data_IF_106744881256
#
_entry.id   IF_106744881256
#
_cell.length_a   1.000
_cell.length_b   1.000
_cell.length_c   1.000
_cell.angle_alpha   90.00
_cell.angle_beta   90.00
_cell.angle_gamma   90.00
#
_symmetry.space_group_name_H-M   'P 1'
#
loop_
_entity.id
_entity.type
_entity.pdbx_description
1 polymer ?
#
# COMPACT_ATOMS: atom_id res chain seq x y z
N UNK A 1 20.54 23.74 -12.23
CA UNK A 1 20.40 23.34 -11.24
C UNK A 1 18.98 23.21 -11.07
N UNK A 2 18.28 21.59 -11.01
CA UNK A 2 17.54 21.39 -10.51
C UNK A 2 17.73 20.05 -9.84
N UNK A 3 17.93 19.63 -8.59
CA UNK A 3 18.00 18.90 -8.15
C UNK A 3 17.01 17.84 -7.67
N UNK A 4 17.25 16.84 -8.76
CA UNK A 4 16.30 15.58 -9.58
C UNK A 4 16.05 15.07 -7.76
N UNK A 5 14.97 15.04 -7.19
CA UNK A 5 14.78 14.56 -5.82
C UNK A 5 14.27 13.14 -6.28
N UNK A 6 15.37 12.48 -7.18
CA UNK A 6 14.88 10.71 -7.39
C UNK A 6 14.45 10.04 -6.15
N UNK A 7 13.13 9.87 -6.36
CA UNK A 7 12.52 8.84 -5.49
C UNK A 7 13.03 7.67 -5.41
N UNK A 8 14.41 7.74 -4.43
CA UNK A 8 14.66 6.50 -4.88
C UNK A 8 13.82 4.97 -4.78
N UNK A 9 12.80 5.02 -4.36
CA UNK A 9 12.03 4.33 -4.37
C UNK A 9 10.33 4.17 -5.10
N UNK A 10 10.35 4.05 -6.26
CA UNK A 10 9.62 3.77 -7.04
C UNK A 10 8.40 2.98 -6.99
N UNK A 11 6.74 2.53 -7.22
CA UNK A 11 5.85 1.37 -6.82
C UNK A 11 5.36 2.07 -8.45
N UNK A 12 5.03 0.61 -8.87
CA UNK A 12 4.09 0.31 -10.04
C UNK A 12 3.13 -0.24 -9.97
N UNK A 13 1.88 0.90 -9.98
CA UNK A 13 0.88 0.35 -9.71
C UNK A 13 -0.64 0.75 -10.86
N UNK A 14 -1.33 -0.44 -11.16
CA UNK A 14 -2.53 0.10 -12.22
C UNK A 14 -1.96 1.37 -13.29
N UNK A 15 -1.15 1.33 -14.06
CA UNK A 15 0.26 2.12 -14.74
C UNK A 15 0.48 3.52 -14.13
N UNK A 16 0.62 3.36 -13.10
CA UNK A 16 1.36 4.66 -12.29
C UNK A 16 2.53 4.22 -11.88
N UNK A 17 3.39 5.61 -11.71
CA UNK A 17 4.41 5.32 -10.87
C UNK A 17 4.69 6.31 -9.44
N UNK A 18 3.97 5.61 -8.63
CA UNK A 18 4.28 5.93 -6.84
C UNK A 18 5.77 6.54 -6.62
N UNK A 19 5.92 7.77 -6.70
CA UNK A 19 7.04 8.03 -5.67
C UNK A 19 7.13 7.91 -4.19
N UNK A 20 7.45 6.50 -3.61
CA UNK A 20 7.52 6.17 -2.29
C UNK A 20 8.62 7.53 -1.69
N UNK A 21 8.36 8.05 -0.50
CA UNK A 21 8.96 8.77 0.38
C UNK A 21 10.31 7.83 1.07
N UNK A 22 10.36 6.90 1.47
CA UNK A 22 11.05 5.45 2.27
C UNK A 22 10.88 4.33 1.45
N UNK A 23 11.64 3.41 1.52
CA UNK A 23 11.68 2.24 1.42
C UNK A 23 10.72 1.28 2.39
N UNK A 24 10.65 1.63 3.66
CA UNK A 24 9.53 1.04 4.47
C UNK A 24 7.78 1.70 3.64
N UNK A 25 7.70 2.49 3.30
CA UNK A 25 6.75 3.13 3.12
C UNK A 25 6.40 2.26 1.11
N UNK A 26 7.38 1.97 0.60
CA UNK A 26 7.33 1.73 -0.41
C UNK A 26 7.33 -0.24 -0.40
N UNK A 27 7.43 -0.58 0.73
CA UNK A 27 7.02 -2.29 1.10
C UNK A 27 5.95 -2.20 1.63
N UNK A 28 5.39 -1.27 2.54
CA UNK A 28 3.58 -1.36 2.64
C UNK A 28 2.63 -1.22 1.84
N UNK A 29 3.32 -0.54 0.73
CA UNK A 29 2.26 0.13 -0.70
C UNK A 29 2.26 -1.35 -1.22
N UNK A 30 3.13 -1.80 -1.56
CA UNK A 30 3.63 -3.27 -2.32
C UNK A 30 2.96 -4.18 -1.59
N UNK A 31 2.84 -4.35 -0.44
CA UNK A 31 2.00 -5.11 0.44
C UNK A 31 0.69 -4.80 0.58
N UNK A 32 0.11 -4.20 0.30
CA UNK A 32 -1.60 -3.20 0.03
C UNK A 32 -1.75 -4.11 -1.42
N UNK A 33 -0.79 -3.61 -2.29
CA UNK A 33 -0.90 -4.12 -4.06
C UNK A 33 -0.97 -5.35 -4.00
N UNK A 34 -0.04 -6.30 -3.64
CA UNK A 34 -0.20 -7.64 -3.37
C UNK A 34 -1.19 -8.66 -3.43
N UNK A 35 -1.90 -7.78 -1.68
CA UNK A 35 -3.37 -7.84 -1.04
C UNK A 35 -4.72 -7.93 -1.75
N UNK A 36 -4.14 -6.64 -2.65
CA UNK A 36 -5.48 -6.04 -3.14
C UNK A 36 -5.47 -7.25 -4.98
N UNK A 37 -4.54 -7.55 -5.46
CA UNK A 37 -4.47 -8.46 -6.35
C UNK A 37 -4.75 -10.07 -5.92
N UNK A 38 -4.09 -10.23 -5.05
CA UNK A 38 -4.00 -11.60 -4.68
C UNK A 38 -5.03 -11.77 -3.28
N UNK A 39 -6.02 -12.28 -3.21
CA UNK A 39 -6.84 -12.60 -1.52
C UNK A 39 -6.33 -13.81 -0.63
N UNK A 40 -5.52 -14.55 -1.40
CA UNK A 40 -5.02 -15.87 -0.81
C UNK A 40 -3.65 -15.55 0.22
N UNK A 41 -2.90 -14.35 -0.02
CA UNK A 41 -1.40 -13.91 0.49
C UNK A 41 -2.35 -13.09 1.85
N UNK A 42 -3.84 -12.42 1.75
CA UNK A 42 -4.27 -11.48 3.03
C UNK A 42 -4.65 -12.61 3.82
N UNK A 43 -4.52 -14.06 3.69
CA UNK A 43 -4.26 -14.95 5.15
C UNK A 43 -3.56 -14.53 6.27
N UNK A 44 -2.39 -14.38 5.52
CA UNK A 44 -1.13 -13.79 5.97
C UNK A 44 -0.97 -12.32 7.08
N UNK A 45 -1.70 -11.76 6.82
CA UNK A 45 -1.77 -10.52 7.74
C UNK A 45 -2.64 -10.05 8.55
N UNK A 46 -2.70 -9.48 9.73
CA UNK A 46 -3.51 -9.05 10.86
C UNK A 46 -4.49 -8.12 10.24
N UNK A 47 -5.25 -7.96 11.12
CA UNK A 47 -6.12 -6.65 10.90
C UNK A 47 -5.61 -5.26 11.32
N UNK A 48 -4.36 -5.44 11.90
CA UNK A 48 -3.47 -4.20 12.55
C UNK A 48 -2.41 -3.63 10.78
N UNK A 49 -2.15 -5.15 10.25
CA UNK A 49 -1.20 -4.63 9.40
C UNK A 49 -2.34 -3.83 8.45
N UNK A 50 -3.33 -4.74 7.91
CA UNK A 50 -4.22 -3.71 7.03
C UNK A 50 -4.57 -2.52 7.07
N UNK A 51 -4.79 -2.13 8.18
CA UNK A 51 -5.25 -0.94 8.75
C UNK A 51 -4.19 0.35 8.59
N UNK A 52 -2.74 -0.49 9.12
CA UNK A 52 -1.74 0.44 8.55
C UNK A 52 -1.44 0.59 7.15
N UNK A 53 -1.64 -0.43 6.63
CA UNK A 53 -1.70 -0.39 4.56
C UNK A 53 -2.49 0.79 3.98
N UNK A 54 -4.03 0.40 5.03
CA UNK A 54 -5.19 1.55 4.43
C UNK A 54 -4.97 2.77 4.95
N UNK A 55 -3.87 2.99 5.96
CA UNK A 55 -3.39 4.68 6.54
C UNK A 55 -2.59 5.06 5.36
N UNK A 56 -1.77 3.89 4.85
CA UNK A 56 -0.79 4.33 4.15
C UNK A 56 -1.00 4.93 2.76
N UNK A 57 -1.82 3.55 2.34
CA UNK A 57 -2.68 3.84 0.97
C UNK A 57 -3.07 5.45 0.89
N UNK A 58 -4.24 6.30 1.73
CA UNK A 58 -4.51 6.87 1.97
C UNK A 58 -3.58 8.40 1.95
N UNK A 59 -2.29 8.15 2.61
CA UNK A 59 -1.47 9.40 2.76
C UNK A 59 -0.69 9.54 1.06
N UNK A 60 -0.85 8.51 0.28
CA UNK A 60 -0.32 8.46 -1.08
C UNK A 60 -1.50 8.78 -2.23
N UNK A 61 -2.99 8.89 -1.70
CA UNK A 61 -4.16 9.18 -2.34
C UNK A 61 -4.45 7.57 -3.31
N UNK A 62 -4.20 6.98 -2.58
CA UNK A 62 -4.38 5.45 -3.20
C UNK A 62 -5.65 4.91 -3.36
N UNK A 63 -6.64 5.53 -3.33
CA UNK A 63 -7.99 5.46 -3.03
C UNK A 63 -8.81 4.27 -2.70
N UNK A 64 -8.22 3.41 -3.86
CA UNK A 64 -8.46 1.83 -4.20
C UNK A 64 -8.20 1.07 -2.95
N UNK A 65 -7.20 1.25 -3.16
CA UNK A 65 -6.39 0.41 -2.37
C UNK A 65 -6.37 0.31 -0.69
N UNK A 66 -6.54 2.10 -0.21
CA UNK A 66 -6.85 1.95 0.85
C UNK A 66 -8.46 1.44 1.22
N UNK A 67 -9.62 1.60 0.05
CA UNK A 67 -10.51 1.13 0.52
C UNK A 67 -10.84 -0.27 0.76
N UNK A 68 -9.72 -0.95 -0.32
CA UNK A 68 -9.68 -2.62 0.19
C UNK A 68 -9.36 -3.14 0.94
N UNK A 69 -8.02 -2.65 1.49
CA UNK A 69 -7.10 -2.77 2.77
C UNK A 69 -8.13 -2.58 4.28
N UNK A 70 -8.69 -1.81 3.98
CA UNK A 70 -9.27 -1.15 5.21
C UNK A 70 -10.42 -2.11 5.20
N UNK A 71 -11.02 -2.31 4.17
CA UNK A 71 -12.27 -3.66 4.16
C UNK A 71 -11.67 -4.95 4.84
N UNK A 72 -10.20 -5.33 4.20
CA UNK A 72 -9.80 -6.33 5.24
C UNK A 72 -9.63 -6.32 6.38
N UNK A 73 -9.37 -5.39 6.64
CA UNK A 73 -8.89 -5.32 7.93
C UNK A 73 -10.12 -5.22 8.87
N UNK A 74 -11.54 -5.09 8.45
CA UNK A 74 -12.43 -4.91 9.20
C UNK A 74 -12.70 -6.45 9.19
N UNK A 75 -12.39 -7.51 8.10
CA UNK A 75 -12.86 -8.66 7.95
C UNK A 75 -11.88 -9.90 8.84
N UNK A 76 -10.39 -9.21 9.14
CA UNK A 76 -9.61 -10.17 10.00
C UNK A 76 -9.84 -9.31 11.63
N UNK A 77 -10.54 -8.85 12.03
CA UNK A 77 -11.03 -8.02 13.23
C UNK A 77 -12.42 -9.07 13.70
N UNK A 78 -12.97 -9.66 13.30
CA UNK A 78 -14.52 -10.50 13.39
C UNK A 78 -14.05 -11.73 12.98
#
# INVERSE_FOLDING_TARGET
MTTETDSLFPLQYVNEIIHCKSAEDRKVLQEAVLVAEDSADAKSFTAEQFRKMSDKCGEYGLVNLQQVTGELAMRAAG
#
